data_IF_671427263824
#
_entry.id   IF_671427263824
#
_cell.length_a   1.000
_cell.length_b   1.000
_cell.length_c   1.000
_cell.angle_alpha   90.00
_cell.angle_beta   90.00
_cell.angle_gamma   90.00
#
_symmetry.space_group_name_H-M   'P 1'
#
loop_
_entity.id
_entity.type
_entity.pdbx_description
1 polymer ?
#
# COMPACT_ATOMS: atom_id res chain seq x y z
N UNK A 1 41.36 10.97 -67.98
CA UNK A 1 40.37 9.64 -67.97
C UNK A 1 40.59 8.98 -66.48
N UNK A 2 39.83 9.15 -65.54
CA UNK A 2 39.08 8.06 -64.42
C UNK A 2 39.80 7.09 -63.91
N UNK A 3 39.83 6.68 -62.68
CA UNK A 3 38.62 6.37 -61.79
C UNK A 3 38.90 7.32 -60.32
N UNK A 4 37.87 7.60 -59.56
CA UNK A 4 37.90 7.46 -58.08
C UNK A 4 37.30 6.44 -57.26
N UNK A 5 37.58 6.64 -56.01
CA UNK A 5 36.70 6.30 -54.98
C UNK A 5 36.88 4.57 -54.29
N UNK A 6 36.64 4.59 -53.13
CA UNK A 6 35.95 4.82 -51.71
C UNK A 6 36.27 3.93 -50.68
N UNK A 7 37.18 4.19 -49.50
CA UNK A 7 37.29 3.20 -48.65
C UNK A 7 36.83 3.33 -47.25
N UNK A 8 35.37 4.29 -47.19
CA UNK A 8 35.14 4.77 -45.82
C UNK A 8 33.77 3.93 -45.51
N UNK A 9 33.33 3.27 -46.23
CA UNK A 9 32.13 2.85 -45.96
C UNK A 9 31.80 1.25 -45.03
N UNK A 10 33.07 0.77 -44.63
CA UNK A 10 32.51 -0.73 -43.61
C UNK A 10 32.65 -0.20 -42.49
N UNK A 11 33.42 0.86 -41.94
CA UNK A 11 33.57 0.70 -40.46
C UNK A 11 31.78 1.59 -40.02
N UNK A 12 31.31 2.18 -40.58
CA UNK A 12 29.82 2.91 -40.18
C UNK A 12 28.85 1.88 -40.24
N UNK A 13 28.78 1.11 -41.14
CA UNK A 13 27.93 -0.26 -41.23
C UNK A 13 27.26 -1.00 -39.47
N UNK A 14 29.04 -1.63 -39.21
CA UNK A 14 28.71 -2.22 -38.05
C UNK A 14 28.86 -1.25 -36.64
N UNK A 15 29.43 -0.49 -36.67
CA UNK A 15 28.60 0.52 -35.60
C UNK A 15 27.05 0.76 -35.62
N UNK A 16 26.38 0.93 -36.84
CA UNK A 16 24.88 1.24 -37.09
C UNK A 16 24.09 -0.26 -36.56
N UNK A 17 24.79 -1.13 -36.89
CA UNK A 17 23.75 -2.54 -36.16
C UNK A 17 23.83 -2.73 -34.94
N UNK A 18 24.87 -2.86 -34.33
CA UNK A 18 25.55 -3.19 -33.02
C UNK A 18 24.58 -1.67 -32.32
N UNK A 19 24.39 -0.37 -32.25
CA UNK A 19 23.35 0.38 -31.87
C UNK A 19 21.82 0.21 -32.15
N UNK A 20 21.71 -0.57 -33.64
CA UNK A 20 20.18 -1.03 -32.92
C UNK A 20 20.10 -2.06 -32.56
N UNK A 21 20.76 -3.00 -31.84
CA UNK A 21 21.01 -4.44 -31.14
C UNK A 21 20.32 -3.75 -29.70
N UNK A 22 21.11 -3.03 -29.36
CA UNK A 22 21.34 -2.54 -28.19
C UNK A 22 19.98 -1.81 -27.59
N UNK A 23 18.67 -1.43 -28.62
CA UNK A 23 17.60 -0.45 -27.98
C UNK A 23 16.63 -1.73 -27.54
N UNK A 24 16.49 -2.59 -28.02
CA UNK A 24 15.67 -3.56 -28.44
C UNK A 24 15.52 -4.38 -26.77
N UNK A 25 17.09 -4.31 -26.00
CA UNK A 25 17.04 -5.20 -24.63
C UNK A 25 16.76 -4.09 -23.38
N UNK A 26 16.25 -2.24 -23.75
CA UNK A 26 16.22 -1.81 -22.85
C UNK A 26 14.27 -1.73 -22.11
N UNK A 27 13.74 -2.14 -22.42
CA UNK A 27 12.59 -2.23 -22.01
C UNK A 27 11.94 -3.34 -21.47
N UNK A 28 12.88 -4.62 -20.52
CA UNK A 28 12.60 -5.20 -19.76
C UNK A 28 12.87 -5.14 -18.42
N UNK A 29 13.87 -4.02 -17.85
CA UNK A 29 14.61 -3.93 -16.88
C UNK A 29 13.59 -3.27 -15.73
N UNK A 30 12.19 -3.30 -15.71
CA UNK A 30 11.45 -2.80 -15.08
C UNK A 30 10.82 -3.90 -14.13
N UNK A 31 11.24 -4.16 -12.94
CA UNK A 31 11.30 -5.27 -12.40
C UNK A 31 9.39 -5.57 -12.13
N UNK A 32 8.82 -6.41 -11.86
CA UNK A 32 7.62 -6.43 -11.54
C UNK A 32 7.38 -6.41 -10.15
N UNK A 33 7.24 -5.72 -9.82
CA UNK A 33 6.37 -5.70 -8.33
C UNK A 33 5.99 -6.38 -7.63
N UNK A 34 6.07 -7.18 -6.29
CA UNK A 34 5.12 -8.00 -6.12
C UNK A 34 4.20 -7.53 -5.27
N UNK A 35 3.03 -8.13 -5.57
CA UNK A 35 1.66 -7.42 -4.90
C UNK A 35 1.60 -7.34 -3.25
N UNK A 36 1.67 -6.57 -2.49
CA UNK A 36 1.65 -5.82 -1.36
C UNK A 36 1.16 -6.92 -0.36
N UNK A 37 1.21 -7.53 0.74
CA UNK A 37 0.46 -7.76 1.40
C UNK A 37 -0.42 -7.23 2.22
N UNK A 38 -1.70 -7.58 2.28
CA UNK A 38 -2.54 -6.95 2.59
C UNK A 38 -2.81 -7.32 4.51
N UNK A 39 -2.92 -6.65 5.50
CA UNK A 39 -3.09 -6.86 6.78
C UNK A 39 -4.73 -6.38 7.35
N UNK A 40 -5.00 -6.60 8.38
CA UNK A 40 -6.12 -5.74 9.45
C UNK A 40 -5.96 -5.84 10.47
N UNK A 41 -6.99 -5.26 11.53
CA UNK A 41 -6.94 -5.13 13.00
C UNK A 41 -8.03 -6.12 13.03
N UNK A 42 -7.01 -7.30 14.11
CA UNK A 42 -7.99 -8.29 14.72
C UNK A 42 -9.38 -8.03 15.60
N UNK A 43 -10.33 -8.49 15.44
CA UNK A 43 -11.06 -8.15 16.33
C UNK A 43 -10.81 -8.97 17.85
N UNK A 44 -11.14 -8.39 19.19
CA UNK A 44 -10.44 -8.97 20.18
C UNK A 44 -11.55 -10.07 20.44
N UNK A 45 -11.08 -11.28 20.86
CA UNK A 45 -11.83 -12.44 20.99
C UNK A 45 -12.30 -12.46 22.56
N UNK A 46 -12.13 -12.03 23.38
CA UNK A 46 -11.98 -12.07 24.58
C UNK A 46 -11.98 -10.61 25.56
N UNK A 47 -13.13 -9.48 25.08
CA UNK A 47 -13.37 -8.54 26.39
C UNK A 47 -13.69 -8.94 27.27
N UNK A 48 -13.49 -8.50 28.33
CA UNK A 48 -14.43 -8.28 29.56
C UNK A 48 -15.75 -7.50 29.74
N UNK A 49 -16.64 -8.17 29.77
CA UNK A 49 -18.32 -7.64 29.93
C UNK A 49 -18.64 -7.44 31.22
N UNK A 50 -19.05 -6.06 31.54
CA UNK A 50 -19.50 -5.39 32.92
C UNK A 50 -20.82 -6.86 33.18
N UNK A 51 -21.65 -7.12 32.47
CA UNK A 51 -22.65 -7.52 32.43
C UNK A 51 -23.66 -6.92 32.68
N UNK A 52 -23.88 -6.04 32.40
CA UNK A 52 -24.68 -4.55 32.36
C UNK A 52 -24.98 -3.99 31.22
N UNK A 53 -26.24 -4.63 30.56
CA UNK A 53 -26.49 -4.10 28.94
C UNK A 53 -27.16 -3.04 29.15
N UNK A 54 -26.43 -2.12 28.54
CA UNK A 54 -26.98 -0.74 28.51
C UNK A 54 -28.06 -0.60 27.55
N UNK A 55 -29.03 0.15 27.56
CA UNK A 55 -30.40 0.40 26.96
C UNK A 55 -30.09 0.98 25.31
N UNK A 56 -29.12 1.77 25.66
CA UNK A 56 -28.48 3.08 24.94
C UNK A 56 -27.99 2.02 23.33
N UNK A 57 -28.15 2.71 21.90
CA UNK A 57 -27.71 2.63 20.78
C UNK A 57 -25.99 3.20 21.00
N UNK A 58 -25.22 2.86 20.29
CA UNK A 58 -23.74 3.13 20.33
C UNK A 58 -23.62 3.23 18.68
N UNK A 59 -23.50 4.44 18.52
CA UNK A 59 -22.76 4.77 16.96
C UNK A 59 -21.16 4.91 16.96
N UNK A 60 -20.51 4.23 16.00
CA UNK A 60 -19.12 4.72 16.15
C UNK A 60 -19.11 5.20 14.55
N UNK A 61 -18.66 6.69 14.58
CA UNK A 61 -17.73 7.01 13.33
C UNK A 61 -16.32 6.83 13.13
N UNK A 62 -16.09 7.00 11.93
CA UNK A 62 -14.70 6.88 11.38
C UNK A 62 -14.23 8.04 11.46
N UNK A 63 -12.81 7.65 12.57
CA UNK A 63 -11.77 8.52 13.18
C UNK A 63 -11.58 9.93 12.15
N UNK A 64 -11.44 10.57 12.34
CA UNK A 64 -10.78 11.82 12.13
C UNK A 64 -8.84 11.95 11.88
N UNK A 65 -8.49 11.34 10.64
CA UNK A 65 -7.12 11.43 10.59
C UNK A 65 -6.17 12.42 9.45
N UNK A 66 -5.35 13.03 9.68
CA UNK A 66 -4.47 14.05 8.66
C UNK A 66 -3.38 12.85 8.22
N UNK A 67 -3.07 13.48 7.18
CA UNK A 67 -2.19 12.52 6.52
C UNK A 67 -0.57 12.60 7.61
N UNK A 68 0.22 11.67 7.18
CA UNK A 68 0.02 10.26 7.16
C UNK A 68 -0.47 9.34 7.36
N UNK A 69 -1.25 9.45 8.44
CA UNK A 69 -2.13 8.39 9.28
C UNK A 69 -3.32 8.06 8.24
N UNK A 70 -3.73 8.97 7.17
CA UNK A 70 -5.06 8.79 7.03
C UNK A 70 -4.48 7.93 5.34
N UNK A 71 -4.08 6.85 5.51
CA UNK A 71 -3.75 6.17 4.51
C UNK A 71 -3.35 4.73 4.99
N UNK A 72 -3.72 3.45 3.46
CA UNK A 72 -3.93 2.24 3.82
C UNK A 72 -2.30 1.57 3.92
N UNK A 73 -0.98 2.76 3.82
CA UNK A 73 0.43 2.46 3.94
C UNK A 73 0.26 2.13 6.09
N UNK A 74 1.05 0.77 6.04
CA UNK A 74 1.62 0.81 7.47
C UNK A 74 2.96 1.66 7.63
N UNK A 75 2.83 2.58 9.00
CA UNK A 75 3.91 3.22 9.48
C UNK A 75 3.99 2.81 10.37
N UNK A 76 5.95 2.76 10.30
CA UNK A 76 6.78 3.37 11.29
C UNK A 76 6.89 4.64 11.89
N UNK A 77 7.10 5.09 13.12
CA UNK A 77 7.76 6.45 13.52
C UNK A 77 9.04 5.75 14.45
N UNK A 78 9.97 5.86 13.97
CA UNK A 78 11.11 5.54 14.56
C UNK A 78 11.64 6.73 15.55
N UNK A 79 11.41 7.62 14.87
CA UNK A 79 12.14 9.31 15.65
C UNK A 79 10.54 9.51 15.78
N UNK A 80 10.91 11.17 16.43
CA UNK A 80 9.35 11.74 16.51
C UNK A 80 8.67 12.78 15.28
N UNK A 81 9.64 13.03 14.55
CA UNK A 81 9.80 13.94 13.53
C UNK A 81 9.75 12.77 11.80
N UNK A 82 10.06 11.80 12.37
CA UNK A 82 10.02 10.99 10.85
C UNK A 82 8.92 9.26 10.92
N UNK A 83 8.48 9.72 9.88
CA UNK A 83 7.24 8.22 9.42
C UNK A 83 7.98 7.42 8.14
N UNK A 84 8.21 6.29 8.66
CA UNK A 84 8.56 5.55 7.41
C UNK A 84 7.59 4.79 6.90
N UNK A 85 7.62 3.81 5.95
CA UNK A 85 6.51 2.92 5.21
C UNK A 85 7.39 2.10 5.07
N UNK A 86 6.89 0.52 5.75
CA UNK A 86 7.14 -0.54 5.60
C UNK A 86 6.47 -1.03 4.65
N UNK A 87 7.71 -1.26 3.68
CA UNK A 87 7.24 -1.73 2.07
C UNK A 87 6.64 -3.65 2.18
N UNK A 88 6.41 -3.89 1.01
CA UNK A 88 5.82 -5.20 0.59
C UNK A 88 4.15 -5.49 1.58
N UNK A 89 3.93 -4.44 2.40
CA UNK A 89 2.70 -4.82 3.25
C UNK A 89 1.65 -3.59 3.07
N UNK A 90 0.69 -3.54 3.30
CA UNK A 90 -0.62 -2.76 3.50
C UNK A 90 -1.95 -3.04 4.63
N UNK A 91 -2.22 -1.68 5.26
CA UNK A 91 -3.62 -2.37 5.13
C UNK A 91 -4.60 -2.43 4.18
N UNK A 92 -5.85 -3.33 4.74
CA UNK A 92 -6.88 -3.84 4.04
C UNK A 92 -7.44 -2.30 3.30
N UNK A 93 -7.63 -1.23 4.28
CA UNK A 93 -7.96 -0.08 3.78
C UNK A 93 -7.50 0.81 4.50
N UNK A 94 -7.91 2.25 4.81
CA UNK A 94 -7.08 3.41 5.13
C UNK A 94 -7.24 3.20 6.65
N UNK A 95 -6.32 3.37 7.27
CA UNK A 95 -5.92 3.23 8.94
C UNK A 95 -7.00 3.39 10.02
N UNK A 96 -7.98 4.73 10.02
CA UNK A 96 -9.20 4.82 10.69
C UNK A 96 -10.09 4.22 10.18
N UNK A 97 -10.31 3.84 8.75
CA UNK A 97 -11.34 2.60 8.33
C UNK A 97 -11.14 1.52 9.18
N UNK A 98 -10.05 0.76 9.05
CA UNK A 98 -9.84 -0.42 9.84
C UNK A 98 -9.88 -0.12 11.41
N UNK A 99 -10.04 0.42 12.01
CA UNK A 99 -9.81 0.89 13.27
C UNK A 99 -11.42 1.17 13.26
N UNK A 100 -12.17 2.06 12.81
CA UNK A 100 -13.62 1.72 13.03
C UNK A 100 -14.07 0.53 12.89
N UNK A 101 -13.72 -0.54 11.69
CA UNK A 101 -14.66 -1.66 11.94
C UNK A 101 -14.11 -2.65 12.73
N UNK A 102 -12.94 -2.58 13.24
CA UNK A 102 -12.59 -3.11 14.60
C UNK A 102 -12.74 -3.05 16.13
N UNK A 103 -12.92 -1.36 15.83
CA UNK A 103 -14.13 -1.43 17.41
C UNK A 103 -15.85 -1.20 17.25
N UNK A 104 -15.93 -1.48 16.04
CA UNK A 104 -17.58 -2.17 15.87
C UNK A 104 -17.76 -3.76 16.20
N UNK A 105 -16.80 -4.33 15.64
CA UNK A 105 -16.07 -6.00 15.99
C UNK A 105 -16.47 -6.09 17.65
N UNK A 106 -15.23 -5.10 18.56
CA UNK A 106 -15.15 -5.14 19.52
C UNK A 106 -16.34 -5.02 20.52
N UNK A 107 -17.03 -3.67 20.15
CA UNK A 107 -18.11 -3.56 20.90
C UNK A 107 -19.62 -4.84 20.46
N UNK A 108 -19.28 -5.27 19.49
CA UNK A 108 -20.74 -6.34 18.97
C UNK A 108 -19.69 -7.46 19.85
N UNK A 109 -18.89 -7.69 19.55
CA UNK A 109 -18.46 -8.91 20.68
C UNK A 109 -18.72 -8.65 22.59
N UNK A 110 -18.76 -7.76 22.64
CA UNK A 110 -18.72 -7.33 24.21
C UNK A 110 -20.07 -7.37 24.73
N UNK A 111 -21.00 -7.13 23.56
CA UNK A 111 -22.70 -7.29 24.09
C UNK A 111 -22.84 -6.18 24.85
N UNK A 112 -22.21 -5.24 25.77
CA UNK A 112 -22.57 -4.25 26.65
C UNK A 112 -23.76 -3.08 26.02
N UNK A 113 -23.73 -2.95 24.34
CA UNK A 113 -25.01 -2.22 24.06
C UNK A 113 -25.80 -3.12 23.37
N UNK A 114 -27.38 -2.22 23.36
CA UNK A 114 -28.72 -3.06 23.21
C UNK A 114 -28.25 -2.83 21.42
N UNK A 115 -27.65 -1.78 20.79
CA UNK A 115 -27.16 -1.41 19.53
C UNK A 115 -26.25 -0.97 19.15
N UNK A 116 -25.11 -1.20 18.24
CA UNK A 116 -23.91 -0.55 17.91
C UNK A 116 -23.92 -0.25 16.26
N UNK A 117 -23.71 0.66 15.91
CA UNK A 117 -24.17 1.03 14.37
C UNK A 117 -22.76 1.61 13.77
N UNK A 118 -22.63 1.73 12.68
CA UNK A 118 -21.70 2.55 12.24
C UNK A 118 -22.36 3.98 11.25
N UNK A 119 -21.35 5.11 10.72
CA UNK A 119 -22.00 5.56 9.65
C UNK A 119 -22.29 5.45 8.38
#
# INVERSE_FOLDING_TARGET
>A
MNKKASGVKAFNTVGVVLAMSGIMTACTIFPKPEAPRVMDFPVPASLQHDGNIRPQSLRIDTPTASEPYNSSRILAKPEPWEFRVYGGVRWRDTSPIILRDMLVGAFRAGSDFRDVSTD
#
